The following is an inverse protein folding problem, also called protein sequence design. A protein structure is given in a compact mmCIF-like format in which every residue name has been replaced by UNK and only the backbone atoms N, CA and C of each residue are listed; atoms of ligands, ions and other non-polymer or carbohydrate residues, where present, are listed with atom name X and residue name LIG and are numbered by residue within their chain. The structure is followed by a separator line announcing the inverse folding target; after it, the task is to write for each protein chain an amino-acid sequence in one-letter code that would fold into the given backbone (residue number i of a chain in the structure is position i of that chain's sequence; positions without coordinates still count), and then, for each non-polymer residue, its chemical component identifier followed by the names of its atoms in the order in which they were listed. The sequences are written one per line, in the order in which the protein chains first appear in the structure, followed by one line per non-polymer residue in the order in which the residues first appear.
data_IF_163307465992
#
_entry.id   IF_163307465992
#
_cell.length_a   1.000
_cell.length_b   1.000
_cell.length_c   1.000
_cell.angle_alpha   90.00
_cell.angle_beta   90.00
_cell.angle_gamma   90.00
#
_symmetry.space_group_name_H-M   'P 1'
#
loop_
_entity.id
_entity.type
_entity.pdbx_description
1 polymer ?
#
# COMPACT_ATOMS: atom_id res chain seq x y z
N UNK A 1 21.02 37.80 17.36
CA UNK A 1 21.28 36.76 16.03
C UNK A 1 21.16 35.21 16.87
N UNK A 2 21.85 34.61 17.78
CA UNK A 2 21.19 33.66 18.53
C UNK A 2 20.15 33.05 19.01
N UNK A 3 19.15 34.15 19.61
CA UNK A 3 18.00 34.13 19.61
C UNK A 3 16.70 33.92 18.82
N UNK A 4 17.41 34.78 17.14
CA UNK A 4 16.14 34.71 16.19
C UNK A 4 16.63 33.08 15.31
N UNK A 5 18.00 32.92 15.51
CA UNK A 5 18.17 31.39 14.89
C UNK A 5 17.63 30.37 16.03
N UNK A 6 17.31 30.51 17.30
CA UNK A 6 16.54 29.46 18.04
C UNK A 6 15.50 29.51 17.78
N UNK A 7 14.30 30.98 17.45
CA UNK A 7 12.95 30.56 17.72
C UNK A 7 12.85 30.27 15.98
N UNK A 8 13.36 30.16 14.94
CA UNK A 8 13.77 29.81 13.66
C UNK A 8 13.69 28.21 13.93
N UNK A 9 14.49 27.75 14.36
CA UNK A 9 15.00 26.22 14.84
C UNK A 9 13.63 25.99 15.45
N UNK A 10 13.17 26.62 16.31
CA UNK A 10 11.67 26.04 17.43
C UNK A 10 10.83 25.88 16.18
N UNK A 11 10.82 26.98 15.36
CA UNK A 11 9.50 27.00 14.24
C UNK A 11 9.49 25.71 13.65
N UNK A 12 10.51 25.42 12.79
CA UNK A 12 10.95 24.63 12.12
C UNK A 12 10.74 23.25 13.23
N UNK A 13 10.80 23.03 14.06
CA UNK A 13 10.13 21.55 14.64
C UNK A 13 8.99 21.71 15.46
N UNK A 14 8.12 22.71 15.23
CA UNK A 14 6.85 22.76 15.30
C UNK A 14 6.23 22.03 14.14
N UNK A 15 6.80 22.61 13.16
CA UNK A 15 6.10 22.43 11.63
C UNK A 15 6.16 20.95 11.27
N UNK A 16 7.48 20.34 11.71
CA UNK A 16 7.52 19.04 11.57
C UNK A 16 6.79 18.15 12.68
N UNK A 17 6.44 18.47 13.78
CA UNK A 17 5.25 18.34 14.90
C UNK A 17 4.13 18.00 13.97
N UNK A 18 4.05 18.99 13.70
CA UNK A 18 2.51 19.10 13.23
C UNK A 18 1.87 18.25 11.88
N UNK A 19 2.96 18.09 10.89
CA UNK A 19 3.17 16.89 9.58
C UNK A 19 2.97 15.37 10.38
N UNK A 20 3.82 15.24 11.01
CA UNK A 20 3.99 14.20 11.98
C UNK A 20 2.60 13.88 12.55
N UNK A 21 1.56 14.63 13.01
CA UNK A 21 0.61 14.89 14.13
C UNK A 21 -0.49 14.33 13.38
N UNK A 22 -0.39 15.09 11.72
CA UNK A 22 -1.68 14.94 10.90
C UNK A 22 -1.21 13.46 10.25
N UNK A 23 -0.21 13.40 10.00
CA UNK A 23 -0.22 11.65 9.05
C UNK A 23 -0.18 12.01 7.24
N UNK A 24 0.20 10.89 6.98
CA UNK A 24 0.11 10.98 5.35
C UNK A 24 -1.01 10.65 4.96
N UNK A 25 -1.28 11.08 3.48
CA UNK A 25 -2.54 10.13 2.59
C UNK A 25 -1.94 9.65 1.72
N UNK A 26 -2.48 8.61 1.09
CA UNK A 26 -2.40 7.80 -0.18
C UNK A 26 -3.63 7.36 -1.15
N UNK A 27 -3.39 8.34 -2.13
CA UNK A 27 -4.46 8.19 -2.99
C UNK A 27 -3.98 7.43 -4.45
N UNK A 28 -4.25 6.47 -4.40
CA UNK A 28 -4.57 4.94 -5.61
C UNK A 28 -5.59 5.89 -6.59
N UNK A 29 -5.25 5.55 -8.16
CA UNK A 29 -6.51 5.70 -8.99
C UNK A 29 -5.84 4.54 -9.65
N UNK A 30 -6.67 4.09 -10.29
CA UNK A 30 -6.25 2.42 -11.39
C UNK A 30 -7.59 2.65 -12.44
N UNK A 31 -6.87 2.58 -13.60
CA UNK A 31 -8.20 2.30 -14.97
C UNK A 31 -7.64 1.31 -15.45
N UNK A 32 -8.56 0.38 -16.01
CA UNK A 32 -7.91 -0.46 -16.81
C UNK A 32 -9.37 -0.77 -17.72
N UNK A 33 -9.11 -0.16 -19.22
CA UNK A 33 -9.95 -0.40 -20.36
C UNK A 33 -9.14 -0.95 -21.72
N UNK A 34 -9.57 -2.42 -21.78
CA UNK A 34 -9.45 -3.08 -22.83
C UNK A 34 -8.21 -3.72 -22.84
N UNK A 35 -6.99 -3.69 -23.56
CA UNK A 35 -5.64 -3.68 -23.11
C UNK A 35 -4.39 -2.97 -22.38
N UNK A 36 -4.70 -1.40 -22.26
CA UNK A 36 -4.36 -0.50 -21.68
C UNK A 36 -4.40 -0.21 -19.99
N UNK A 37 -3.43 0.02 -19.46
CA UNK A 37 -3.68 0.28 -17.88
C UNK A 37 -2.89 1.59 -17.51
N UNK A 38 -3.89 2.39 -17.04
CA UNK A 38 -3.37 3.37 -16.64
C UNK A 38 -3.65 3.65 -14.84
N UNK A 39 -2.62 3.56 -14.33
CA UNK A 39 -2.57 4.04 -12.87
C UNK A 39 -1.71 5.08 -11.97
N UNK A 40 -2.69 5.46 -11.22
CA UNK A 40 -1.94 6.86 -10.81
C UNK A 40 -1.91 6.64 -9.07
N UNK A 41 -0.80 6.92 -8.67
CA UNK A 41 -0.83 6.82 -7.31
C UNK A 41 0.08 8.23 -6.66
N UNK A 42 -0.91 9.11 -5.82
CA UNK A 42 -0.60 10.29 -5.43
C UNK A 42 -0.51 10.18 -4.10
N UNK A 43 0.73 10.70 -3.67
CA UNK A 43 1.61 10.98 -1.86
C UNK A 43 0.77 12.32 -1.79
N UNK A 44 0.05 12.39 -0.82
CA UNK A 44 0.12 13.76 0.41
C UNK A 44 -0.25 14.35 2.00
N UNK A 45 0.74 15.25 1.57
CA UNK A 45 1.17 14.93 3.45
C UNK A 45 -0.04 16.32 3.97
N UNK A 46 0.18 15.94 4.97
CA UNK A 46 -0.50 16.68 5.83
C UNK A 46 -2.48 16.70 5.22
N UNK A 47 -2.56 15.76 4.60
CA UNK A 47 -3.75 14.96 3.53
C UNK A 47 -4.00 16.19 2.76
N UNK A 48 -3.48 17.30 2.61
CA UNK A 48 -4.05 18.03 0.82
C UNK A 48 -2.98 18.22 0.40
N UNK A 49 -1.32 18.60 0.99
CA UNK A 49 -0.42 18.99 -0.23
C UNK A 49 0.14 17.62 -0.86
N UNK A 50 0.15 17.55 -2.43
CA UNK A 50 0.63 16.88 -3.57
C UNK A 50 1.94 16.93 -3.22
N UNK A 51 2.59 15.92 -2.99
CA UNK A 51 4.34 15.75 -2.81
C UNK A 51 4.87 14.59 -3.82
N UNK A 52 4.10 14.20 -4.00
CA UNK A 52 4.53 12.98 -5.23
C UNK A 52 3.77 12.10 -6.32
N UNK A 53 3.68 12.29 -7.33
CA UNK A 53 2.75 12.05 -8.17
C UNK A 53 3.30 10.58 -8.96
N UNK A 54 3.29 9.56 -8.95
CA UNK A 54 3.47 8.36 -9.90
C UNK A 54 2.55 7.75 -10.66
N UNK A 55 3.09 8.02 -12.42
CA UNK A 55 1.34 7.53 -13.11
C UNK A 55 1.97 6.32 -13.50
N UNK A 56 1.51 5.24 -13.35
CA UNK A 56 2.34 3.81 -13.84
C UNK A 56 1.33 3.62 -15.24
N UNK A 57 1.89 3.85 -16.26
CA UNK A 57 1.07 3.13 -17.55
C UNK A 57 1.93 2.34 -18.35
N UNK A 58 1.16 1.54 -19.01
CA UNK A 58 1.73 0.15 -19.88
C UNK A 58 2.10 0.85 -21.36
N UNK A 59 3.36 1.47 -20.73
CA UNK A 59 4.66 1.66 -21.88
C UNK A 59 5.00 -0.11 -22.10
N UNK A 60 5.04 -0.76 -23.21
CA UNK A 60 5.76 -1.68 -23.35
C UNK A 60 7.57 -1.49 -23.82
N UNK A 61 7.99 -0.83 -22.63
CA UNK A 61 9.61 -1.29 -22.12
C UNK A 61 9.95 -2.26 -21.77
N UNK A 62 10.02 -3.15 -22.45
CA UNK A 62 10.97 -4.15 -22.07
C UNK A 62 12.37 -3.62 -22.42
N UNK A 63 13.14 -2.89 -20.93
CA UNK A 63 14.18 -3.02 -20.96
C UNK A 63 14.80 -4.23 -20.22
N UNK A 64 14.86 -4.87 -20.90
CA UNK A 64 16.07 -5.71 -20.91
C UNK A 64 17.07 -5.22 -19.95
N UNK A 65 17.02 -5.65 -18.80
CA UNK A 65 18.21 -5.29 -17.81
C UNK A 65 19.12 -6.72 -18.00
N UNK A 66 20.19 -6.77 -18.39
CA UNK A 66 21.20 -7.70 -18.88
C UNK A 66 21.66 -7.25 -17.38
N UNK A 67 21.02 -8.74 -16.13
CA UNK A 67 21.91 -9.36 -15.39
C UNK A 67 23.44 -9.02 -15.22
N UNK A 68 24.02 -8.28 -15.13
CA UNK A 68 25.34 -7.92 -14.22
C UNK A 68 25.19 -9.38 -13.07
N UNK A 69 25.95 -10.60 -13.20
CA UNK A 69 25.79 -12.33 -12.52
C UNK A 69 27.03 -10.78 -11.37
N UNK A 70 26.56 -10.54 -10.51
CA UNK A 70 27.01 -10.30 -8.78
C UNK A 70 27.16 -11.42 -8.18
N UNK A 71 28.46 -11.67 -7.81
CA UNK A 71 28.95 -13.48 -7.35
C UNK A 71 28.03 -13.63 -6.68
N UNK A 72 27.08 -14.36 -6.18
CA UNK A 72 26.32 -14.53 -5.36
C UNK A 72 26.88 -15.03 -3.97
N UNK A 73 27.31 -13.96 -2.68
CA UNK A 73 27.61 -14.67 -1.51
C UNK A 73 26.56 -15.34 -1.08
N UNK A 74 26.78 -16.86 -0.64
CA UNK A 74 25.88 -17.55 -0.31
C UNK A 74 25.50 -17.22 1.19
N UNK A 75 24.67 -16.20 1.12
CA UNK A 75 23.40 -16.04 2.23
C UNK A 75 22.99 -17.05 2.61
N UNK A 76 23.31 -17.55 3.97
CA UNK A 76 23.31 -18.89 4.74
C UNK A 76 21.37 -19.08 5.35
N UNK A 77 20.73 -19.03 4.21
CA UNK A 77 18.96 -18.64 4.49
C UNK A 77 18.46 -19.60 5.24
N UNK A 78 19.03 -21.13 6.10
CA UNK A 78 18.95 -21.76 6.71
C UNK A 78 19.58 -21.01 8.62
N UNK A 79 20.40 -20.32 8.43
CA UNK A 79 20.85 -19.55 9.23
C UNK A 79 20.18 -18.50 10.11
N UNK A 80 19.47 -17.60 8.90
CA UNK A 80 18.47 -16.30 8.88
C UNK A 80 17.39 -16.99 9.77
N UNK A 81 16.93 -18.04 8.97
CA UNK A 81 15.46 -18.60 9.08
C UNK A 81 15.37 -18.65 10.87
N UNK A 82 16.57 -19.39 11.36
CA UNK A 82 16.69 -20.12 12.24
C UNK A 82 16.92 -18.95 13.58
N UNK A 83 17.38 -17.91 12.93
CA UNK A 83 17.41 -16.44 14.17
C UNK A 83 15.69 -15.95 14.06
N UNK A 84 15.70 -15.39 12.52
CA UNK A 84 14.13 -14.98 12.35
C UNK A 84 12.60 -15.49 13.14
N UNK A 85 12.93 -17.23 13.61
CA UNK A 85 11.75 -18.04 13.78
C UNK A 85 11.38 -17.28 15.42
N UNK A 86 12.72 -16.74 16.12
CA UNK A 86 11.67 -16.53 17.00
C UNK A 86 11.39 -15.17 16.87
N UNK A 87 11.66 -14.25 16.57
CA UNK A 87 11.01 -12.74 16.19
C UNK A 87 9.35 -12.93 15.63
N UNK A 88 8.97 -13.46 15.04
CA UNK A 88 7.58 -14.19 14.10
C UNK A 88 6.78 -13.52 14.92
N UNK A 89 6.23 -13.71 16.18
CA UNK A 89 5.55 -13.03 17.18
C UNK A 89 5.78 -11.60 17.25
N UNK A 90 6.39 -11.35 17.55
CA UNK A 90 6.74 -9.93 17.52
C UNK A 90 6.30 -9.41 16.12
N UNK A 91 7.06 -9.84 15.19
CA UNK A 91 6.41 -9.57 13.68
C UNK A 91 5.28 -9.84 13.84
N UNK A 92 4.61 -10.35 13.91
CA UNK A 92 2.79 -9.88 13.74
C UNK A 92 2.25 -9.43 14.45
N UNK A 93 3.01 -9.20 15.83
CA UNK A 93 2.18 -8.05 17.01
C UNK A 93 2.85 -6.79 16.19
N UNK A 94 3.65 -6.66 15.63
CA UNK A 94 3.81 -5.31 15.02
C UNK A 94 3.36 -4.78 13.38
N UNK A 95 3.03 -5.66 13.11
CA UNK A 95 2.21 -5.66 11.41
C UNK A 95 0.67 -5.49 12.22
N UNK A 96 0.07 -5.86 13.16
CA UNK A 96 -1.42 -5.67 13.70
C UNK A 96 -1.15 -3.96 14.05
N UNK A 97 0.17 -3.76 14.50
CA UNK A 97 -0.36 -2.46 14.99
C UNK A 97 -0.11 -1.42 13.80
N UNK A 98 1.00 -1.71 12.72
CA UNK A 98 0.90 -1.35 11.24
C UNK A 98 -0.22 -1.03 10.76
N UNK A 99 -1.03 -2.00 10.64
CA UNK A 99 -2.55 -2.06 9.98
C UNK A 99 -3.48 -1.08 10.93
N UNK A 100 -3.47 -1.33 12.05
CA UNK A 100 -4.32 0.03 12.65
C UNK A 100 -3.90 1.23 12.52
N UNK A 101 -2.69 1.53 12.06
CA UNK A 101 -2.42 3.03 12.06
C UNK A 101 -2.17 3.43 10.67
N UNK A 102 -2.65 2.00 10.06
CA UNK A 102 -3.37 2.58 8.33
C UNK A 102 -4.71 2.50 7.93
N UNK A 103 -5.63 3.45 7.76
CA UNK A 103 -7.34 3.92 7.77
C UNK A 103 -7.38 4.17 5.71
N UNK A 104 -8.34 2.84 5.31
CA UNK A 104 -9.17 3.27 4.27
C UNK A 104 -10.50 3.76 4.60
N UNK A 105 -10.12 5.38 3.79
CA UNK A 105 -11.19 5.84 4.02
C UNK A 105 -11.81 6.08 3.02
N UNK A 106 -11.49 5.37 1.79
CA UNK A 106 -12.33 5.57 0.68
C UNK A 106 -11.67 4.22 -0.36
N UNK A 107 -12.50 3.45 -0.76
CA UNK A 107 -12.57 2.23 -1.66
C UNK A 107 -14.01 2.63 -2.50
N UNK A 108 -13.57 2.69 -4.17
CA UNK A 108 -14.11 2.61 -5.05
C UNK A 108 -13.66 1.90 -6.07
N UNK A 109 -14.56 1.34 -6.80
CA UNK A 109 -14.67 0.43 -8.22
C UNK A 109 -15.64 -0.22 -8.78
N UNK A 110 -15.24 -0.05 -9.75
CA UNK A 110 -16.21 -0.11 -10.94
C UNK A 110 -16.03 -1.38 -11.90
N UNK A 111 -16.22 -2.52 -11.34
CA UNK A 111 -15.67 -3.70 -12.55
C UNK A 111 -17.26 -3.39 -14.17
N UNK A 112 -16.86 -3.86 -15.30
CA UNK A 112 -17.23 -3.68 -16.08
C UNK A 112 -17.20 -4.71 -16.73
N UNK A 113 -18.23 -6.28 -16.79
CA UNK A 113 -17.57 -7.74 -16.98
C UNK A 113 -18.70 -7.72 -18.01
N UNK A 114 -18.14 -8.74 -19.14
CA UNK A 114 -18.63 -9.23 -20.73
C UNK A 114 -18.13 -10.25 -20.94
N UNK A 115 -18.80 -11.60 -21.38
CA UNK A 115 -18.26 -12.51 -21.49
C UNK A 115 -19.44 -12.64 -23.06
N UNK A 116 -18.62 -13.70 -24.51
CA UNK A 116 -19.14 -13.78 -25.29
C UNK A 116 -20.60 -14.15 -25.80
N UNK A 117 -20.88 -15.03 -24.59
CA UNK A 117 -22.24 -15.40 -23.93
C UNK A 117 -23.08 -14.35 -23.09
N UNK A 118 -24.37 -13.49 -23.61
CA UNK A 118 -25.21 -13.19 -23.01
C UNK A 118 -25.32 -13.74 -21.56
N UNK A 119 -25.86 -15.17 -21.50
CA UNK A 119 -26.36 -15.98 -20.78
C UNK A 119 -24.89 -16.34 -19.50
N UNK A 120 -23.46 -16.19 -19.60
CA UNK A 120 -22.75 -16.26 -18.99
C UNK A 120 -22.65 -14.73 -18.45
N UNK A 121 -22.19 -13.81 -19.14
CA UNK A 121 -22.63 -12.49 -18.56
C UNK A 121 -23.22 -12.17 -17.79
N UNK A 122 -24.78 -12.67 -17.40
CA UNK A 122 -25.88 -12.57 -16.87
C UNK A 122 -25.85 -13.39 -15.65
N UNK A 123 -25.05 -14.53 -15.26
CA UNK A 123 -24.55 -15.71 -14.65
C UNK A 123 -23.41 -14.75 -13.90
N UNK A 124 -22.62 -14.89 -14.12
CA UNK A 124 -21.09 -14.20 -13.29
C UNK A 124 -21.50 -12.73 -12.44
N UNK A 125 -22.01 -11.82 -13.68
CA UNK A 125 -22.80 -10.76 -12.82
C UNK A 125 -23.34 -10.79 -11.56
N UNK A 126 -24.11 -11.84 -11.18
CA UNK A 126 -25.21 -12.12 -10.47
C UNK A 126 -23.97 -12.80 -9.27
N UNK A 127 -23.12 -13.34 -9.50
CA UNK A 127 -22.34 -13.64 -8.68
C UNK A 127 -21.16 -12.69 -8.24
N UNK A 128 -21.03 -11.97 -8.98
CA UNK A 128 -20.24 -10.45 -8.43
C UNK A 128 -20.73 -10.11 -7.58
N UNK A 129 -21.96 -9.79 -8.00
CA UNK A 129 -23.33 -8.50 -7.30
C UNK A 129 -23.49 -9.47 -5.48
N UNK A 130 -23.63 -10.44 -5.83
CA UNK A 130 -23.88 -10.88 -4.37
C UNK A 130 -22.32 -10.67 -3.44
N UNK A 131 -21.11 -11.36 -3.58
CA UNK A 131 -19.80 -10.95 -3.26
C UNK A 131 -19.64 -9.29 -3.46
N UNK A 132 -20.18 -8.55 -4.20
CA UNK A 132 -19.89 -7.13 -3.52
C UNK A 132 -20.61 -6.31 -2.53
N UNK A 133 -22.10 -6.90 -2.46
CA UNK A 133 -22.98 -7.13 -1.61
C UNK A 133 -22.20 -7.25 0.19
N UNK A 134 -21.54 -8.40 -0.28
CA UNK A 134 -21.13 -8.86 1.48
C UNK A 134 -19.95 -7.77 1.60
N UNK A 135 -18.95 -7.71 0.85
CA UNK A 135 -17.86 -6.68 0.74
C UNK A 135 -18.30 -5.11 1.14
N UNK A 136 -19.30 -4.78 0.47
CA UNK A 136 -19.43 -3.45 0.54
C UNK A 136 -19.97 -3.05 2.21
N UNK A 137 -20.55 -4.63 2.87
CA UNK A 137 -21.13 -4.47 4.18
C UNK A 137 -19.64 -4.07 4.94
N UNK A 138 -18.69 -5.46 4.81
CA UNK A 138 -17.65 -5.41 5.77
C UNK A 138 -16.70 -4.51 5.51
N UNK A 139 -16.70 -3.59 4.43
CA UNK A 139 -15.20 -2.49 4.07
C UNK A 139 -16.38 -1.20 4.29
N UNK A 140 -15.98 -0.55 5.43
CA UNK A 140 -16.76 0.49 5.83
C UNK A 140 -16.04 1.76 4.80
N UNK A 141 -17.21 2.87 3.97
CA UNK A 141 -17.03 3.36 3.26
C UNK A 141 -15.95 3.08 2.01
N UNK A 142 -16.76 1.63 1.47
CA UNK A 142 -16.40 1.10 0.19
C UNK A 142 -17.64 1.48 -0.84
N UNK A 143 -17.33 1.60 -1.98
CA UNK A 143 -18.19 1.42 -3.17
C UNK A 143 -17.96 0.89 -4.37
N UNK A 144 -18.40 -0.29 -4.01
CA UNK A 144 -17.75 -1.74 -4.74
C UNK A 144 -18.69 -1.57 -6.53
N UNK A 145 -18.74 -2.02 -7.10
CA UNK A 145 -20.35 -1.58 -8.40
C UNK A 145 -19.65 -2.64 -9.43
N UNK A 146 -20.36 -3.50 -9.71
CA UNK A 146 -19.89 -4.03 -11.28
C UNK A 146 -21.22 -3.62 -12.50
N UNK A 147 -21.13 -3.64 -13.69
CA UNK A 147 -22.20 -3.65 -14.61
C UNK A 147 -21.64 -5.02 -15.95
N UNK A 148 -22.88 -5.54 -16.09
CA UNK A 148 -22.83 -6.51 -17.64
C UNK A 148 -22.60 -5.22 -18.52
N UNK A 149 -21.63 -6.14 -19.41
CA UNK A 149 -21.47 -5.49 -21.01
C UNK A 149 -21.82 -6.81 -21.66
N UNK A 150 -23.40 -6.47 -22.45
CA UNK A 150 -23.30 -7.09 -23.35
C UNK A 150 -23.23 -6.93 -24.89
N UNK A 151 -22.25 -5.66 -25.02
CA UNK A 151 -21.83 -5.60 -26.65
C UNK A 151 -20.48 -6.98 -26.49
N UNK A 152 -20.16 -7.77 -25.80
CA UNK A 152 -18.84 -8.68 -26.27
C UNK A 152 -18.15 -8.84 -24.81
N UNK A 153 -17.04 -9.37 -25.37
CA UNK A 153 -16.50 -9.86 -24.51
C UNK A 153 -15.20 -8.57 -24.09
N UNK A 154 -15.58 -8.16 -22.24
CA UNK A 154 -14.75 -6.95 -22.05
C UNK A 154 -14.56 -7.15 -20.56
N UNK A 155 -13.41 -7.14 -19.85
CA UNK A 155 -12.77 -6.72 -18.42
C UNK A 155 -12.25 -5.70 -18.47
N UNK A 156 -13.43 -4.43 -17.84
CA UNK A 156 -12.81 -3.20 -17.72
C UNK A 156 -12.95 -3.17 -16.35
N UNK A 157 -11.73 -2.28 -15.56
CA UNK A 157 -11.95 -2.08 -14.45
C UNK A 157 -11.45 -0.66 -14.00
N UNK A 158 -12.35 0.40 -12.88
CA UNK A 158 -11.74 1.48 -12.68
C UNK A 158 -12.36 1.64 -10.99
N UNK A 159 -11.05 2.35 -10.69
CA UNK A 159 -11.13 1.95 -9.02
C UNK A 159 -10.21 3.68 -8.73
N UNK A 160 -10.64 3.95 -6.85
CA UNK A 160 -9.77 4.79 -6.18
C UNK A 160 -9.65 4.40 -4.52
N UNK A 161 -8.56 4.11 -4.22
CA UNK A 161 -8.52 4.02 -2.57
C UNK A 161 -7.76 5.25 -1.95
N UNK A 162 -8.10 6.01 -1.11
CA UNK A 162 -7.60 6.89 -0.17
C UNK A 162 -7.76 6.31 0.92
N UNK A 163 -5.76 6.18 1.38
CA UNK A 163 -5.63 5.32 2.58
C UNK A 163 -4.57 6.39 3.30
N UNK A 164 -5.20 6.78 4.49
CA UNK A 164 -4.66 7.34 5.62
C UNK A 164 -3.62 6.82 6.80
N UNK A 165 -2.55 7.11 6.73
CA UNK A 165 -1.42 6.63 7.19
C UNK A 165 -0.74 7.83 8.74
N UNK A 166 -1.29 7.16 10.01
CA UNK A 166 -1.08 7.77 11.07
C UNK A 166 0.16 7.46 11.78
N UNK A 167 1.22 8.59 10.98
CA UNK A 167 3.10 8.29 11.19
C UNK A 167 3.15 8.39 12.82
N UNK A 168 2.01 9.13 13.73
CA UNK A 168 2.46 9.08 15.01
C UNK A 168 1.70 7.55 15.85
N UNK A 169 0.89 6.50 14.80
CA UNK A 169 0.98 5.26 15.25
C UNK A 169 1.58 4.53 15.38
N UNK A 170 2.43 5.01 13.93
CA UNK A 170 3.74 3.54 13.50
C UNK A 170 5.24 3.65 14.31
N UNK A 171 5.49 5.33 14.82
CA UNK A 171 6.58 5.52 15.80
C UNK A 171 6.50 4.37 16.86
N UNK A 172 5.46 3.99 17.65
CA UNK A 172 5.50 3.54 18.66
C UNK A 172 5.66 1.84 18.63
N UNK A 173 4.75 1.07 17.71
CA UNK A 173 5.45 -0.18 16.96
C UNK A 173 6.76 -0.30 16.99
N UNK A 174 6.93 1.14 15.80
CA UNK A 174 8.71 0.31 15.46
C UNK A 174 9.23 0.79 16.66
N UNK A 175 9.27 1.78 17.85
CA UNK A 175 10.39 1.79 18.66
C UNK A 175 10.56 0.28 19.28
N UNK A 176 9.14 -0.46 19.80
CA UNK A 176 8.72 -1.21 20.67
C UNK A 176 9.40 -2.43 19.91
N UNK A 177 9.24 -2.84 18.64
CA UNK A 177 10.11 -3.80 17.70
C UNK A 177 11.37 -3.55 18.06
N UNK A 178 12.39 -3.14 17.06
CA UNK A 178 13.71 -2.35 18.00
C UNK A 178 14.57 -2.44 18.89
N UNK A 179 13.43 -2.31 19.99
CA UNK A 179 14.00 -2.78 21.26
C UNK A 179 13.64 -3.91 21.87
N UNK A 180 13.31 -5.25 21.23
CA UNK A 180 13.35 -6.59 21.19
C UNK A 180 14.63 -7.15 21.58
N UNK A 181 14.98 -7.57 22.39
CA UNK A 181 16.10 -8.77 22.33
C UNK A 181 16.61 -9.32 20.97
N UNK A 182 15.45 -10.12 20.53
CA UNK A 182 15.87 -10.86 19.72
C UNK A 182 15.23 -10.43 18.47
N UNK A 183 14.79 -9.37 18.14
CA UNK A 183 15.17 -8.79 16.73
C UNK A 183 16.62 -7.68 16.77
N UNK A 184 17.31 -7.26 18.04
CA UNK A 184 18.39 -6.61 17.75
C UNK A 184 19.59 -7.94 17.33
N UNK A 185 19.72 -8.93 18.24
CA UNK A 185 19.82 -9.97 17.46
C UNK A 185 19.99 -10.43 15.75
N UNK A 186 19.08 -10.70 15.53
CA UNK A 186 18.62 -10.75 13.91
C UNK A 186 19.48 -9.78 13.48
N UNK A 187 18.82 -8.76 13.58
CA UNK A 187 19.89 -7.49 12.72
C UNK A 187 21.32 -7.63 12.71
N UNK A 188 22.04 -7.89 14.20
CA UNK A 188 23.25 -8.29 14.48
C UNK A 188 24.03 -9.20 13.20
N UNK A 189 23.10 -10.52 13.22
CA UNK A 189 23.19 -11.77 12.93
C UNK A 189 23.31 -11.55 11.32
N UNK A 190 22.08 -10.42 10.96
CA UNK A 190 22.27 -10.56 9.22
C UNK A 190 23.36 -9.16 8.54
N UNK A 191 24.04 -8.34 9.78
CA UNK A 191 24.66 -7.62 9.10
C UNK A 191 26.20 -7.75 9.67
N UNK A 192 26.43 -9.09 9.95
CA UNK A 192 27.67 -9.71 10.71
C UNK A 192 27.64 -10.80 10.14
N UNK A 193 27.13 -11.25 9.04
CA UNK A 193 26.72 -12.65 8.42
C UNK A 193 27.04 -12.58 6.93
#
# INVERSE_FOLDING_TARGET
MLNILLMIILLIIILIFIIILIGVRITLKWVKIDSEYDGCVQILILKKLKVYTFDLKSDDDEEEDEDEEDEDEKIDIKKIYKLAKPCFNDFKVFIKQVFNAISINRLENDLVIGFSSFAKTGEYIGYIWAALAVANEIIPNSRLRAQPSFAGEVLNFKGSANIDISIVKLIWPVINLLLKKEVRTLIKGVING
#
